data_IF_706779763884
#
_entry.id   IF_706779763884
#
_cell.length_a   1.000
_cell.length_b   1.000
_cell.length_c   1.000
_cell.angle_alpha   90.00
_cell.angle_beta   90.00
_cell.angle_gamma   90.00
#
_symmetry.space_group_name_H-M   'P 1'
#
loop_
_entity.id
_entity.type
_entity.pdbx_description
1 polymer ?
#
# COMPACT_ATOMS: atom_id res chain seq x y z
N UNK A 1 -0.36 -6.90 6.06
CA UNK A 1 -0.72 -7.12 4.95
C UNK A 1 -1.47 -7.65 3.90
N UNK A 2 -1.52 -8.68 4.13
CA UNK A 2 -2.77 -9.65 3.75
C UNK A 2 -3.81 -9.11 4.42
N UNK A 3 -4.44 -8.60 5.79
CA UNK A 3 -5.44 -8.45 6.32
C UNK A 3 -5.93 -6.97 5.49
N UNK A 4 -4.96 -6.63 5.00
CA UNK A 4 -4.92 -4.61 4.41
C UNK A 4 -5.38 -4.99 3.03
N UNK A 5 -5.02 -5.83 2.12
CA UNK A 5 -5.25 -6.02 0.56
C UNK A 5 -6.91 -7.27 1.25
N UNK A 6 -7.15 -7.87 2.10
CA UNK A 6 -8.25 -8.62 2.50
C UNK A 6 -9.23 -7.42 2.28
N UNK A 7 -9.01 -6.42 3.05
CA UNK A 7 -9.96 -5.72 3.51
C UNK A 7 -10.25 -4.48 1.56
N UNK A 8 -9.38 -4.20 1.35
CA UNK A 8 -9.13 -3.30 -0.16
C UNK A 8 -9.77 -4.07 -0.93
N UNK A 9 -9.90 -5.48 -1.07
CA UNK A 9 -10.67 -5.89 -1.82
C UNK A 9 -12.44 -6.31 -1.14
N UNK A 10 -12.37 -6.77 -0.58
CA UNK A 10 -13.92 -6.41 0.03
C UNK A 10 -14.88 -4.79 0.10
N UNK A 11 -14.02 -4.08 0.31
CA UNK A 11 -14.24 -2.82 0.68
C UNK A 11 -15.06 -2.13 -0.62
N UNK A 12 -13.63 -2.15 -2.01
CA UNK A 12 -14.05 -1.77 -3.45
C UNK A 12 -15.18 -2.83 -3.70
N UNK A 13 -15.14 -3.96 -4.01
CA UNK A 13 -16.23 -4.67 -4.34
C UNK A 13 -17.38 -4.48 -3.56
N UNK A 14 -18.19 -4.26 -2.51
CA UNK A 14 -18.62 -3.56 -1.34
C UNK A 14 -19.17 -2.39 -2.08
N UNK A 15 -18.31 -1.21 -2.07
CA UNK A 15 -18.55 -0.22 -3.06
C UNK A 15 -19.33 0.20 -4.24
N UNK A 16 -18.42 -0.75 -4.91
CA UNK A 16 -18.89 -0.94 -6.69
C UNK A 16 -19.98 -1.66 -6.68
N UNK A 17 -20.70 -2.77 -5.97
CA UNK A 17 -22.10 -3.24 -5.40
C UNK A 17 -22.99 -1.95 -5.24
N UNK A 18 -22.69 -1.18 -4.22
CA UNK A 18 -23.76 -0.12 -3.45
C UNK A 18 -23.87 0.73 -4.82
N UNK A 19 -23.01 1.23 -5.59
CA UNK A 19 -23.09 2.23 -6.89
C UNK A 19 -23.78 1.27 -7.98
N UNK A 20 -23.19 0.29 -8.56
CA UNK A 20 -24.06 -0.63 -9.36
C UNK A 20 -26.19 -0.62 -8.83
N UNK A 21 -26.52 -0.79 -7.67
CA UNK A 21 -27.53 -0.27 -6.86
C UNK A 21 -28.01 0.62 -7.21
N UNK A 22 -27.55 1.65 -7.11
CA UNK A 22 -27.31 2.97 -7.77
C UNK A 22 -28.14 3.23 -8.42
N UNK A 23 -27.10 3.41 -9.51
CA UNK A 23 -27.13 3.62 -10.89
C UNK A 23 -27.94 2.53 -12.17
N UNK A 24 -28.23 1.37 -11.58
CA UNK A 24 -28.85 0.28 -12.35
C UNK A 24 -30.35 0.11 -11.89
N UNK A 25 -30.72 0.88 -11.06
CA UNK A 25 -32.10 0.74 -10.25
C UNK A 25 -32.28 -0.42 -9.40
N UNK A 26 -31.50 -1.04 -8.85
CA UNK A 26 -31.55 -2.03 -8.21
C UNK A 26 -31.13 -3.73 -9.08
N UNK A 27 -30.90 -3.45 -10.08
CA UNK A 27 -31.18 -5.06 -10.73
C UNK A 27 -29.71 -5.83 -10.36
N UNK A 28 -30.29 -6.70 -9.00
CA UNK A 28 -29.66 -7.85 -9.28
C UNK A 28 -28.79 -8.30 -9.92
N UNK A 29 -28.79 -8.29 -11.41
CA UNK A 29 -27.64 -8.82 -12.42
C UNK A 29 -26.77 -7.60 -12.28
N UNK A 30 -26.84 -6.68 -12.18
CA UNK A 30 -25.81 -5.67 -12.48
C UNK A 30 -25.34 -5.32 -11.15
N UNK A 31 -25.77 -5.50 -10.16
CA UNK A 31 -25.19 -5.50 -8.71
C UNK A 31 -24.31 -6.72 -8.32
N UNK A 32 -24.39 -7.68 -8.85
CA UNK A 32 -23.39 -9.08 -8.74
C UNK A 32 -22.14 -8.85 -10.00
N UNK A 33 -22.31 -8.09 -10.70
CA UNK A 33 -21.37 -8.02 -11.48
C UNK A 33 -19.65 -7.82 -10.99
N UNK A 34 -19.54 -7.09 -9.97
CA UNK A 34 -18.08 -6.74 -9.78
C UNK A 34 -17.93 -8.31 -9.17
N UNK A 35 -18.68 -9.05 -8.57
CA UNK A 35 -18.29 -10.33 -8.15
C UNK A 35 -17.40 -11.18 -9.24
N UNK A 36 -18.30 -11.33 -10.38
CA UNK A 36 -18.02 -12.01 -11.43
C UNK A 36 -16.94 -11.66 -12.17
N UNK A 37 -16.66 -10.33 -12.27
CA UNK A 37 -15.23 -9.99 -12.32
C UNK A 37 -13.88 -10.92 -11.47
N UNK A 38 -14.67 -10.54 -9.78
CA UNK A 38 -13.54 -11.29 -9.38
C UNK A 38 -13.17 -12.28 -9.04
N UNK A 39 -14.66 -13.26 -9.40
CA UNK A 39 -14.48 -14.64 -9.79
C UNK A 39 -13.40 -15.06 -10.74
N UNK A 40 -13.39 -14.24 -11.73
CA UNK A 40 -12.93 -14.42 -13.10
C UNK A 40 -11.75 -14.52 -12.92
N UNK A 41 -11.00 -13.12 -12.35
CA UNK A 41 -9.76 -13.24 -11.95
C UNK A 41 -9.05 -13.80 -10.70
N UNK A 42 -9.46 -14.35 -10.27
CA UNK A 42 -8.93 -15.60 -9.51
C UNK A 42 -8.70 -16.83 -10.05
N UNK A 43 -9.62 -17.15 -11.18
CA UNK A 43 -9.52 -18.14 -12.12
C UNK A 43 -7.90 -17.77 -13.11
N UNK A 44 -7.82 -16.59 -13.65
CA UNK A 44 -6.94 -16.19 -14.13
C UNK A 44 -6.03 -16.15 -13.74
N UNK A 45 -5.36 -15.58 -12.02
CA UNK A 45 -4.94 -15.84 -11.60
C UNK A 45 -3.83 -16.77 -11.39
N UNK A 46 -4.61 -17.53 -10.60
CA UNK A 46 -4.62 -19.21 -10.72
C UNK A 46 -3.47 -19.58 -11.88
N UNK A 47 -4.43 -19.45 -13.25
CA UNK A 47 -3.80 -20.21 -14.85
C UNK A 47 -2.53 -19.45 -14.44
N UNK A 48 -2.03 -17.95 -14.59
CA UNK A 48 -0.96 -17.34 -14.70
C UNK A 48 0.19 -17.69 -13.59
N UNK A 49 0.04 -18.18 -12.58
CA UNK A 49 0.52 -18.58 -11.84
C UNK A 49 1.64 -19.85 -12.24
N UNK A 50 0.64 -20.65 -12.79
CA UNK A 50 1.39 -21.73 -13.69
C UNK A 50 2.20 -21.33 -14.59
N UNK A 51 2.11 -20.00 -15.21
CA UNK A 51 3.30 -19.84 -16.27
C UNK A 51 4.73 -19.30 -15.53
N UNK A 52 4.29 -19.18 -14.32
CA UNK A 52 5.94 -18.56 -13.36
C UNK A 52 7.13 -20.03 -13.47
N UNK A 53 7.82 -19.46 -14.18
CA UNK A 53 9.15 -20.51 -14.59
C UNK A 53 10.40 -20.14 -14.85
N UNK A 54 11.44 -20.38 -13.93
CA UNK A 54 12.91 -19.52 -14.11
C UNK A 54 13.21 -20.10 -15.51
N UNK A 55 13.85 -18.79 -15.26
CA UNK A 55 14.73 -19.03 -17.30
C UNK A 55 15.86 -19.69 -17.31
N UNK A 56 16.58 -19.59 -18.57
CA UNK A 56 18.03 -19.82 -18.68
C UNK A 56 18.82 -18.87 -18.09
N UNK A 57 18.66 -17.41 -17.52
CA UNK A 57 19.58 -16.82 -16.48
C UNK A 57 19.20 -16.95 -15.24
N UNK A 58 18.24 -17.71 -14.63
CA UNK A 58 18.07 -17.97 -13.07
C UNK A 58 16.89 -16.64 -12.74
N UNK A 59 16.74 -15.53 -13.22
CA UNK A 59 16.80 -14.26 -12.49
C UNK A 59 14.97 -14.46 -12.04
N UNK A 60 14.71 -14.50 -11.10
CA UNK A 60 13.10 -14.08 -10.11
C UNK A 60 12.47 -13.39 -10.17
N UNK A 61 12.87 -12.31 -10.74
CA UNK A 61 11.80 -11.46 -10.76
C UNK A 61 11.34 -11.15 -12.23
N UNK A 62 11.88 -11.42 -13.42
CA UNK A 62 11.65 -11.78 -14.14
C UNK A 62 10.51 -12.53 -14.31
N UNK A 63 10.82 -13.91 -13.21
CA UNK A 63 9.48 -15.03 -13.56
C UNK A 63 8.49 -14.80 -12.93
N UNK A 64 8.47 -13.85 -12.10
CA UNK A 64 7.54 -13.20 -11.16
C UNK A 64 6.89 -12.04 -11.97
N UNK A 65 7.21 -11.50 -12.75
CA UNK A 65 6.44 -10.83 -13.72
C UNK A 65 5.95 -11.32 -14.92
N UNK A 66 6.49 -11.88 -15.27
CA UNK A 66 5.77 -12.72 -16.43
C UNK A 66 4.33 -13.62 -16.16
N UNK A 67 4.74 -14.27 -14.71
CA UNK A 67 3.41 -14.76 -14.28
C UNK A 67 2.38 -13.54 -14.04
N UNK A 68 2.93 -12.69 -13.32
CA UNK A 68 1.46 -10.96 -13.24
C UNK A 68 0.85 -10.80 -15.02
N UNK A 69 1.80 -10.75 -15.29
CA UNK A 69 1.81 -10.19 -16.89
C UNK A 69 0.68 -11.22 -17.54
N UNK A 70 0.89 -12.96 -17.79
CA UNK A 70 -0.08 -13.69 -17.97
C UNK A 70 -1.06 -13.23 -17.13
N UNK A 71 -1.95 -13.44 -15.73
CA UNK A 71 -2.63 -12.96 -15.10
C UNK A 71 -3.64 -12.05 -15.75
N UNK A 72 -2.58 -10.52 -15.50
CA UNK A 72 -3.33 -9.59 -16.13
C UNK A 72 -4.00 -9.85 -18.17
N UNK A 73 -3.40 -10.37 -18.26
CA UNK A 73 -3.70 -10.63 -20.14
C UNK A 73 -4.98 -11.74 -20.40
N UNK A 74 -4.84 -12.60 -19.35
CA UNK A 74 -6.32 -13.71 -18.95
C UNK A 74 -7.13 -12.92 -18.85
N UNK A 75 -6.61 -12.42 -18.01
CA UNK A 75 -8.17 -11.40 -17.13
C UNK A 75 -8.99 -10.52 -18.54
N UNK A 76 -7.95 -9.91 -18.92
CA UNK A 76 -8.37 -9.20 -19.99
C UNK A 76 -9.38 -10.00 -20.91
N UNK A 77 -8.61 -10.78 -21.41
CA UNK A 77 -9.58 -11.58 -22.16
C UNK A 77 -10.93 -11.95 -22.08
N UNK A 78 -10.53 -12.36 -20.38
CA UNK A 78 -11.83 -13.22 -19.75
C UNK A 78 -13.05 -11.91 -19.26
N UNK A 79 -12.53 -10.88 -19.39
CA UNK A 79 -13.85 -9.91 -18.73
C UNK A 79 -14.36 -9.78 -20.06
N UNK A 80 -13.99 -9.68 -20.97
CA UNK A 80 -15.09 -9.13 -22.29
C UNK A 80 -16.29 -9.72 -22.38
N UNK A 81 -16.24 -11.24 -22.33
CA UNK A 81 -17.30 -12.23 -22.29
C UNK A 81 -17.77 -12.66 -20.97
N UNK A 82 -17.24 -11.96 -19.83
CA UNK A 82 -18.55 -11.60 -18.63
C UNK A 82 -18.96 -10.85 -18.65
N UNK A 83 -18.49 -9.23 -19.29
CA UNK A 83 -19.41 -7.91 -19.07
C UNK A 83 -20.39 -8.32 -20.25
N UNK A 84 -20.10 -9.10 -21.41
CA UNK A 84 -21.14 -9.26 -21.98
C UNK A 84 -22.32 -10.12 -21.92
N UNK A 85 -22.38 -10.87 -20.63
CA UNK A 85 -23.26 -11.25 -20.15
C UNK A 85 -24.32 -10.66 -19.35
N UNK A 86 -23.05 -9.41 -18.78
CA UNK A 86 -24.01 -8.56 -17.29
C UNK A 86 -24.68 -7.33 -18.28
N UNK A 87 -24.24 -6.81 -19.30
CA UNK A 87 -24.85 -5.75 -19.93
C UNK A 87 -25.15 -5.76 -21.46
N UNK A 88 -26.07 -4.89 -21.68
CA UNK A 88 -26.44 -4.66 -23.27
C UNK A 88 -25.20 -4.24 -24.04
N UNK A 89 -25.20 -4.86 -25.43
CA UNK A 89 -24.39 -4.43 -26.29
C UNK A 89 -23.97 -2.75 -26.80
N UNK A 90 -24.91 -2.01 -26.52
CA UNK A 90 -24.20 -0.55 -25.88
C UNK A 90 -23.38 -0.07 -24.54
N UNK A 91 -23.77 -0.38 -23.08
CA UNK A 91 -22.86 -0.29 -22.65
C UNK A 91 -21.43 -1.58 -22.22
N UNK A 92 -21.60 -2.90 -22.58
CA UNK A 92 -21.18 -3.42 -22.42
C UNK A 92 -19.48 -3.02 -22.96
N UNK A 93 -19.24 -2.40 -23.93
CA UNK A 93 -17.66 -1.56 -24.00
C UNK A 93 -17.51 -0.83 -23.14
N UNK A 94 -18.29 0.12 -23.18
CA UNK A 94 -17.35 0.95 -22.03
C UNK A 94 -17.37 0.32 -20.63
N UNK A 95 -18.31 -0.52 -20.05
CA UNK A 95 -17.58 -0.80 -18.86
C UNK A 95 -16.18 -1.60 -19.19
N UNK A 96 -16.47 -3.14 -20.50
CA UNK A 96 -15.26 -3.61 -20.33
C UNK A 96 -13.94 -1.94 -20.42
N UNK A 97 -13.47 -1.66 -21.34
CA UNK A 97 -13.14 -0.66 -21.32
C UNK A 97 -12.57 0.35 -19.77
N UNK A 98 -13.53 0.23 -19.09
CA UNK A 98 -13.57 0.93 -17.40
C UNK A 98 -12.25 -0.17 -17.27
N UNK A 99 -12.81 -1.59 -16.86
CA UNK A 99 -12.08 -2.71 -16.47
C UNK A 99 -10.30 -3.05 -16.59
N UNK A 100 -10.20 -2.69 -18.11
CA UNK A 100 -8.79 -2.89 -18.47
C UNK A 100 -8.26 -1.20 -18.51
N UNK A 101 -8.70 0.09 -18.04
CA UNK A 101 -8.09 0.81 -17.38
C UNK A 101 -7.44 0.33 -16.22
N UNK A 102 -8.04 -0.03 -15.16
CA UNK A 102 -7.63 -0.27 -14.06
C UNK A 102 -6.69 -1.34 -13.88
N UNK A 103 -6.80 -2.37 -14.97
CA UNK A 103 -5.19 -3.38 -15.53
C UNK A 103 -4.16 -2.49 -15.48
N UNK A 104 -4.49 -1.21 -16.40
CA UNK A 104 -3.79 -0.55 -17.26
C UNK A 104 -2.69 0.41 -16.03
N UNK A 105 -3.36 0.92 -15.36
CA UNK A 105 -3.56 1.64 -14.03
C UNK A 105 -2.67 0.96 -12.98
N UNK A 106 -2.83 -0.28 -12.92
CA UNK A 106 -2.04 -1.26 -12.00
C UNK A 106 -1.01 -1.36 -12.55
N UNK A 107 -0.88 -1.97 -13.58
CA UNK A 107 0.60 -2.38 -14.21
C UNK A 107 1.83 -0.83 -14.32
N UNK A 108 1.10 0.67 -14.51
CA UNK A 108 1.70 1.42 -14.62
C UNK A 108 2.30 1.97 -13.12
N UNK A 109 1.18 1.65 -12.13
CA UNK A 109 2.06 2.03 -10.56
C UNK A 109 2.90 1.35 -10.47
N UNK A 110 2.85 -0.29 -10.69
CA UNK A 110 3.93 -0.99 -10.24
C UNK A 110 5.52 -0.90 -11.01
N UNK A 111 5.49 -0.32 -12.30
CA UNK A 111 6.15 0.02 -13.31
C UNK A 111 7.40 1.55 -12.42
N UNK A 112 6.56 2.24 -12.17
CA UNK A 112 6.82 3.64 -11.60
C UNK A 112 7.38 3.46 -10.08
N UNK A 113 6.78 2.32 -9.10
CA UNK A 113 7.05 1.98 -7.92
C UNK A 113 8.70 1.20 -8.17
N UNK A 114 8.61 0.49 -9.06
CA UNK A 114 9.83 -0.62 -9.46
C UNK A 114 11.11 0.90 -9.80
N UNK A 115 10.93 1.86 -10.61
CA UNK A 115 11.59 2.85 -10.69
C UNK A 115 12.30 3.73 -9.53
N UNK A 116 10.92 3.94 -9.27
CA UNK A 116 11.61 4.79 -7.72
C UNK A 116 12.33 4.14 -5.93
N UNK A 117 11.66 2.53 -6.30
CA UNK A 117 12.87 1.82 -5.59
C UNK A 117 13.53 0.56 -5.56
N UNK A 118 13.79 0.44 -7.03
CA UNK A 118 14.42 -0.20 -7.49
C UNK A 118 16.38 0.28 -7.38
N UNK A 119 17.32 -0.49 -7.16
CA UNK A 119 18.75 -0.37 -7.25
C UNK A 119 19.47 0.08 -8.76
N UNK A 120 18.62 -0.46 -10.02
CA UNK A 120 18.86 -0.35 -10.95
C UNK A 120 18.53 1.37 -11.38
N UNK A 121 17.69 2.50 -10.52
CA UNK A 121 17.72 3.36 -11.00
C UNK A 121 18.03 4.51 -10.51
N UNK A 122 17.79 6.04 -11.00
CA UNK A 122 18.43 7.29 -10.38
C UNK A 122 18.28 7.41 -9.22
N UNK A 123 16.95 7.29 -8.36
CA UNK A 123 16.53 7.64 -7.57
C UNK A 123 17.41 7.01 -5.71
N UNK A 124 17.12 5.75 -6.03
CA UNK A 124 18.40 4.87 -5.32
C UNK A 124 20.06 4.97 -5.41
N UNK A 125 20.23 5.48 -6.62
CA UNK A 125 21.44 5.31 -7.19
C UNK A 125 21.98 6.72 -6.09
N UNK A 126 21.08 7.96 -6.29
CA UNK A 126 21.11 8.49 -5.76
C UNK A 126 21.12 8.67 -4.11
N UNK A 127 20.30 8.09 -3.12
CA UNK A 127 20.77 8.26 -1.97
C UNK A 127 22.10 7.30 -1.34
N UNK A 128 22.52 6.26 -2.31
CA UNK A 128 23.63 5.90 -2.20
C UNK A 128 24.56 6.52 -2.41
N UNK A 129 24.79 7.65 -3.45
CA UNK A 129 25.56 8.14 -3.58
C UNK A 129 26.16 9.27 -2.24
N UNK A 130 24.67 10.22 -1.92
CA UNK A 130 24.58 10.85 -1.41
C UNK A 130 25.29 10.39 -0.01
N UNK A 131 25.24 8.95 0.56
CA UNK A 131 25.80 8.75 1.83
C UNK A 131 27.08 8.55 1.63
N UNK A 132 27.76 8.49 0.34
CA UNK A 132 29.68 9.20 0.97
C UNK A 132 29.82 10.44 1.73
N UNK A 133 28.60 11.42 1.80
CA UNK A 133 28.68 12.85 2.26
C UNK A 133 28.29 12.55 3.73
N UNK A 134 27.69 11.48 3.92
CA UNK A 134 27.05 10.87 5.78
C UNK A 134 25.66 10.83 5.52
N UNK A 135 25.58 11.14 7.03
CA UNK A 135 24.10 10.74 7.40
C UNK A 135 22.88 11.53 6.67
N UNK A 136 23.42 13.01 7.36
CA UNK A 136 22.31 14.24 6.77
C UNK A 136 22.07 14.47 5.62
N UNK A 137 23.08 14.33 4.14
CA UNK A 137 22.91 14.46 3.16
C UNK A 137 22.19 13.14 2.72
N UNK A 138 22.03 11.69 3.38
CA UNK A 138 21.47 10.29 2.65
C UNK A 138 19.94 10.95 3.36
N UNK A 139 20.13 11.28 4.39
CA UNK A 139 18.52 11.50 4.89
C UNK A 139 17.60 12.62 3.93
N UNK A 140 18.31 14.02 3.22
CA UNK A 140 17.68 14.66 2.84
C UNK A 140 17.51 14.46 1.59
N UNK A 141 18.54 13.67 0.76
CA UNK A 141 18.67 12.72 -0.47
C UNK A 141 16.91 12.08 -0.38
N UNK A 142 17.02 10.59 0.53
CA UNK A 142 15.72 10.19 0.69
C UNK A 142 14.61 10.72 0.55
N UNK A 143 14.65 11.71 1.58
CA UNK A 143 13.03 12.51 1.68
C UNK A 143 12.31 13.52 0.52
N UNK A 144 13.66 13.97 -0.42
CA UNK A 144 13.53 14.55 -1.78
C UNK A 144 12.74 13.75 -2.88
N UNK A 145 14.02 12.36 -2.93
CA UNK A 145 13.14 11.00 -3.45
C UNK A 145 11.72 10.65 -3.00
N UNK A 146 11.52 10.46 -1.97
CA UNK A 146 9.93 10.18 -1.26
C UNK A 146 8.97 11.12 -1.86
N UNK A 147 9.19 12.99 -1.60
CA UNK A 147 8.47 13.89 -2.48
C UNK A 147 7.62 13.42 -3.89
N UNK A 148 9.36 13.11 -4.07
CA UNK A 148 9.48 12.88 -5.72
C UNK A 148 8.47 12.03 -6.21
N UNK A 149 8.40 10.70 -5.55
CA UNK A 149 7.66 9.72 -5.83
C UNK A 149 6.26 9.44 -6.03
N UNK A 150 5.71 10.66 -5.57
CA UNK A 150 3.96 10.88 -5.20
C UNK A 150 3.83 11.41 -6.63
N UNK A 151 4.44 12.20 -7.31
CA UNK A 151 3.98 12.75 -8.77
C UNK A 151 3.41 11.70 -9.66
N UNK A 152 4.28 10.86 -10.33
CA UNK A 152 3.56 9.94 -11.16
C UNK A 152 2.27 9.21 -11.18
N UNK A 153 2.70 8.52 -9.89
CA UNK A 153 1.33 7.63 -9.44
C UNK A 153 -0.08 8.32 -9.82
N UNK A 154 0.22 9.65 -8.69
CA UNK A 154 -0.96 10.78 -8.72
C UNK A 154 -1.40 10.97 -10.49
N UNK A 155 -0.51 11.68 -11.29
CA UNK A 155 -0.70 11.33 -12.79
C UNK A 155 -1.91 10.20 -13.34
N UNK A 156 -1.06 9.51 -12.95
CA UNK A 156 -1.20 7.77 -13.50
C UNK A 156 -2.70 7.66 -12.76
N UNK A 157 -3.02 7.83 -11.57
CA UNK A 157 -4.43 7.54 -10.93
C UNK A 157 -5.61 8.49 -11.57
N UNK A 158 -5.17 9.75 -11.79
CA UNK A 158 -5.96 11.13 -12.40
C UNK A 158 -6.37 10.55 -13.80
N UNK A 159 -5.58 10.10 -14.71
CA UNK A 159 -5.63 9.61 -15.90
C UNK A 159 -6.39 8.43 -16.36
N UNK A 160 -6.28 7.83 -14.87
CA UNK A 160 -7.16 6.42 -14.69
C UNK A 160 -8.35 6.74 -14.67
N UNK A 161 -8.61 7.82 -13.73
CA UNK A 161 -10.26 8.36 -13.52
C UNK A 161 -10.69 9.19 -14.46
N UNK A 162 -10.24 9.87 -15.23
CA UNK A 162 -10.74 10.73 -16.48
C UNK A 162 -11.07 9.40 -17.43
N UNK A 163 -10.22 8.41 -17.75
CA UNK A 163 -10.39 7.31 -18.61
C UNK A 163 -11.24 6.79 -18.42
N UNK A 164 -11.87 6.30 -17.19
CA UNK A 164 -12.67 4.95 -16.68
C UNK A 164 -14.34 6.16 -16.83
N UNK A 165 -14.16 7.34 -16.58
CA UNK A 165 -15.28 8.04 -16.08
C UNK A 165 -15.90 8.11 -17.40
N UNK A 166 -15.07 8.32 -18.50
CA UNK A 166 -15.15 8.48 -20.26
C UNK A 166 -16.07 7.88 -20.58
N UNK A 167 -15.71 6.58 -20.12
CA UNK A 167 -16.17 5.27 -21.13
C UNK A 167 -17.59 4.57 -20.47
N UNK A 168 -18.04 4.73 -19.05
CA UNK A 168 -18.89 4.55 -18.21
C UNK A 168 -19.28 5.26 -16.56
N UNK A 169 -19.22 6.56 -16.92
CA UNK A 169 -19.03 7.18 -15.65
C UNK A 169 -18.48 7.03 -14.35
N UNK A 170 -18.93 7.22 -13.34
CA UNK A 170 -18.56 7.10 -12.04
C UNK A 170 -18.92 5.66 -11.74
N UNK A 171 -19.48 5.06 -12.94
CA UNK A 171 -19.95 3.17 -12.18
C UNK A 171 -18.48 2.54 -13.23
N UNK A 172 -17.99 3.40 -13.79
CA UNK A 172 -17.02 3.13 -14.86
C UNK A 172 -15.59 3.18 -13.91
N UNK A 173 -15.68 4.53 -13.23
CA UNK A 173 -14.41 4.29 -11.91
C UNK A 173 -14.68 3.54 -11.01
N UNK A 174 -15.86 3.13 -10.78
CA UNK A 174 -15.58 1.66 -9.34
C UNK A 174 -14.93 0.00 -10.48
N UNK A 175 -15.64 -0.11 -12.13
CA UNK A 175 -15.05 -1.19 -12.49
C UNK A 175 -13.57 -1.04 -12.64
N UNK A 176 -12.86 0.02 -12.85
CA UNK A 176 -11.84 0.13 -12.86
C UNK A 176 -11.01 -0.11 -11.70
N UNK A 177 -11.69 0.72 -10.40
CA UNK A 177 -10.85 0.02 -9.04
C UNK A 177 -10.90 -1.49 -8.99
N UNK A 178 -12.27 -1.95 -9.81
CA UNK A 178 -12.60 -3.88 -9.09
C UNK A 178 -11.47 -4.46 -9.97
N UNK A 179 -11.14 -3.51 -11.17
CA UNK A 179 -10.00 -4.18 -12.50
C UNK A 179 -9.08 -4.27 -12.10
N UNK A 180 -8.46 -3.49 -11.20
CA UNK A 180 -7.14 -3.35 -10.05
C UNK A 180 -7.07 -4.32 -9.46
N UNK A 181 -8.28 -4.96 -8.68
CA UNK A 181 -8.34 -5.94 -7.76
C UNK A 181 -8.51 -7.01 -8.27
N UNK A 182 -8.01 -7.32 -9.81
CA UNK A 182 -8.15 -8.41 -10.33
C UNK A 182 -6.48 -9.63 -10.27
N UNK A 183 -5.24 -8.59 -9.89
CA UNK A 183 -4.16 -9.20 -9.58
C UNK A 183 -3.89 -9.38 -8.30
N UNK A 184 -5.05 -9.29 -7.26
CA UNK A 184 -4.83 -8.89 -5.84
C UNK A 184 -4.25 -10.47 -5.41
N UNK A 185 -4.79 -11.23 -6.16
CA UNK A 185 -4.49 -12.78 -6.38
C UNK A 185 -2.74 -13.23 -6.41
N UNK A 186 -2.15 -12.94 -7.18
CA UNK A 186 -0.88 -13.16 -8.05
C UNK A 186 -0.09 -11.94 -6.77
N UNK A 187 -0.69 -11.01 -6.33
CA UNK A 187 0.19 -9.49 -5.66
C UNK A 187 0.46 -10.26 -4.22
N UNK A 188 -0.61 -10.42 -3.76
CA UNK A 188 -0.56 -11.22 -2.18
C UNK A 188 0.70 -12.40 -2.61
N UNK A 189 0.42 -13.15 -3.51
CA UNK A 189 1.32 -14.46 -3.44
C UNK A 189 3.04 -13.79 -3.99
N UNK A 190 3.63 -13.10 -4.26
CA UNK A 190 4.26 -12.28 -4.73
C UNK A 190 5.16 -11.61 -3.38
N UNK A 191 4.27 -11.11 -3.01
CA UNK A 191 4.87 -10.11 -1.67
C UNK A 191 4.77 -11.45 -0.22
N UNK A 192 3.71 -12.15 -0.24
CA UNK A 192 4.11 -13.07 0.35
C UNK A 192 5.63 -13.79 0.72
N UNK A 193 6.02 -13.85 -0.78
CA UNK A 193 7.06 -14.52 -0.75
C UNK A 193 8.40 -13.68 0.29
N UNK A 194 8.32 -12.16 0.04
CA UNK A 194 8.90 -11.75 0.66
C UNK A 194 9.63 -11.93 1.89
N UNK A 195 8.86 -11.73 3.04
CA UNK A 195 8.77 -12.45 4.25
C UNK A 195 9.14 -13.87 4.60
N UNK A 196 8.84 -14.49 3.96
CA UNK A 196 9.41 -16.02 3.73
C UNK A 196 10.84 -16.22 3.56
N UNK A 197 11.27 -15.60 2.37
CA UNK A 197 12.91 -15.43 2.18
C UNK A 197 13.48 -14.77 3.39
N UNK A 198 13.02 -13.73 3.96
CA UNK A 198 13.54 -12.97 5.12
C UNK A 198 13.74 -14.10 6.12
N UNK A 199 13.26 -14.94 6.50
CA UNK A 199 13.04 -15.87 7.94
C UNK A 199 13.74 -16.87 7.50
N UNK A 200 13.60 -17.37 6.35
CA UNK A 200 14.98 -18.08 5.34
C UNK A 200 16.27 -17.71 5.72
N UNK A 201 16.87 -16.62 5.48
CA UNK A 201 18.08 -16.01 5.57
C UNK A 201 17.62 -15.65 7.17
N UNK A 202 17.29 -15.44 8.32
CA UNK A 202 17.26 -15.45 9.12
C UNK A 202 17.71 -16.71 10.09
N UNK A 203 17.07 -17.46 9.91
CA UNK A 203 16.92 -18.93 10.24
C UNK A 203 18.60 -19.86 9.87
N UNK A 204 18.95 -19.26 8.23
CA UNK A 204 20.28 -20.20 8.17
C UNK A 204 21.37 -19.06 8.45
N UNK A 205 21.17 -17.36 9.14
CA UNK A 205 22.17 -17.32 10.13
C UNK A 205 22.15 -17.77 11.29
N UNK A 206 21.37 -17.74 11.71
CA UNK A 206 21.29 -18.77 13.54
C UNK A 206 21.38 -19.92 13.50
N UNK A 207 21.27 -20.47 12.71
CA UNK A 207 21.85 -21.87 12.78
C UNK A 207 23.01 -22.02 11.96
N UNK A 208 23.77 -21.27 11.33
CA UNK A 208 25.32 -21.11 11.31
C UNK A 208 25.45 -21.90 9.77
N UNK A 209 24.00 -21.87 8.93
CA UNK A 209 24.63 -22.40 7.56
C UNK A 209 25.53 -22.03 6.57
N UNK A 210 25.88 -22.83 5.71
CA UNK A 210 27.11 -22.18 4.96
C UNK A 210 27.11 -21.27 4.11
N UNK A 211 28.02 -20.65 4.02
CA UNK A 211 28.50 -19.32 2.89
C UNK A 211 27.33 -19.58 1.62
N UNK A 212 27.82 -20.45 1.55
CA UNK A 212 26.89 -20.93 -0.20
C UNK A 212 25.46 -21.05 0.19
N UNK A 213 24.96 -21.36 1.08
CA UNK A 213 23.56 -21.20 1.11
C UNK A 213 22.91 -20.05 1.28
N UNK A 214 23.61 -19.17 2.06
CA UNK A 214 23.53 -17.62 2.45
C UNK A 214 23.52 -17.06 0.93
N UNK A 215 24.76 -16.55 0.60
CA UNK A 215 25.69 -16.03 0.05
C UNK A 215 24.77 -16.31 -2.04
N UNK A 216 24.43 -17.21 -2.16
CA UNK A 216 24.43 -17.97 -3.42
C UNK A 216 23.00 -18.38 -4.06
N UNK A 217 22.13 -18.62 -2.74
CA UNK A 217 20.72 -19.52 -2.93
C UNK A 217 19.79 -17.90 -2.30
N UNK A 218 20.02 -17.30 -0.94
CA UNK A 218 19.32 -16.83 0.18
C UNK A 218 19.35 -15.61 0.27
N UNK A 219 20.25 -14.61 -0.48
CA UNK A 219 21.01 -13.34 -1.01
C UNK A 219 19.83 -12.97 -1.92
N UNK A 220 19.92 -13.81 -3.11
CA UNK A 220 18.98 -13.13 -4.65
C UNK A 220 17.57 -13.56 -3.99
N UNK A 221 17.30 -14.22 -2.97
CA UNK A 221 15.67 -14.49 -2.76
C UNK A 221 14.96 -13.47 -2.43
N UNK A 222 15.95 -12.92 -1.29
CA UNK A 222 15.71 -11.78 -0.22
C UNK A 222 15.66 -10.51 -0.98
N UNK A 223 16.78 -10.29 -1.81
CA UNK A 223 16.86 -8.91 -2.48
C UNK A 223 15.85 -8.53 -3.58
N UNK A 224 15.08 -10.11 -4.29
CA UNK A 224 13.62 -9.58 -5.14
C UNK A 224 12.61 -9.70 -4.04
N UNK A 225 12.80 -9.86 -2.76
CA UNK A 225 11.47 -10.38 -1.32
C UNK A 225 11.08 -8.95 -1.36
N UNK A 226 12.47 -7.80 -1.37
CA UNK A 226 12.32 -6.26 -0.83
C UNK A 226 12.16 -5.44 -1.89
N UNK A 227 12.04 -5.61 -2.90
CA UNK A 227 11.87 -5.37 -4.45
C UNK A 227 10.02 -5.75 -4.63
N UNK A 228 10.02 -7.00 -4.60
CA UNK A 228 8.10 -7.12 -4.45
C UNK A 228 7.51 -6.76 -3.30
N UNK A 229 7.78 -6.54 -2.11
CA UNK A 229 7.29 -6.28 -1.02
C UNK A 229 7.30 -4.42 -1.33
N UNK A 230 7.81 -3.98 -2.37
CA UNK A 230 7.30 -2.26 -2.44
C UNK A 230 6.46 -2.33 -3.09
N UNK A 231 6.51 -2.79 -4.39
CA UNK A 231 5.75 -3.12 -5.66
C UNK A 231 4.44 -3.63 -5.08
N UNK A 232 3.87 -3.83 -4.11
CA UNK A 232 2.57 -4.47 -3.61
C UNK A 232 2.28 -3.55 -2.70
N UNK A 233 2.88 -3.03 -1.99
CA UNK A 233 2.15 -1.70 -1.10
C UNK A 233 2.23 -0.54 -2.23
N UNK A 234 2.73 -0.46 -3.27
CA UNK A 234 2.51 0.38 -3.79
C UNK A 234 1.35 0.09 -4.75
N UNK A 235 0.55 -0.46 -4.88
CA UNK A 235 -0.67 -1.25 -5.47
C UNK A 235 -1.25 -1.07 -4.81
N UNK A 236 -1.32 -1.44 -3.34
CA UNK A 236 -2.30 -1.43 -2.10
C UNK A 236 -2.73 -0.01 -2.23
N UNK A 237 -1.64 0.96 -2.09
CA UNK A 237 -2.35 2.50 -2.08
C UNK A 237 -2.97 2.79 -2.72
N UNK A 238 -2.17 2.89 -4.02
CA UNK A 238 -2.77 2.99 -5.09
C UNK A 238 -4.61 2.52 -5.52
N UNK A 239 -4.70 1.46 -5.66
CA UNK A 239 -6.09 0.73 -5.53
C UNK A 239 -6.77 1.66 -4.58
N UNK A 240 -6.36 1.56 -2.98
CA UNK A 240 -6.83 2.47 -1.67
C UNK A 240 -7.60 3.68 -2.37
N UNK A 241 -6.55 4.98 -3.41
CA UNK A 241 -6.98 6.02 -3.43
C UNK A 241 -8.42 5.45 -4.88
N UNK A 242 -8.27 4.85 -5.59
CA UNK A 242 -9.18 4.88 -6.25
C UNK A 242 -10.46 4.15 -5.92
N UNK A 243 -10.40 3.25 -4.63
CA UNK A 243 -11.38 2.51 -3.83
C UNK A 243 -12.68 3.52 -3.18
N UNK A 244 -11.39 4.40 -2.56
CA UNK A 244 -11.58 5.79 -1.65
C UNK A 244 -12.72 6.81 -2.34
N UNK A 245 -12.34 7.05 -3.70
CA UNK A 245 -12.92 8.29 -4.37
C UNK A 245 -14.45 7.03 -4.56
N UNK A 246 -14.72 6.01 -4.77
CA UNK A 246 -15.81 5.14 -5.26
C UNK A 246 -16.65 5.18 -3.83
N UNK A 247 -15.97 5.17 -2.68
CA UNK A 247 -16.85 4.90 -1.30
C UNK A 247 -16.90 5.95 -1.19
N UNK A 248 -16.76 7.40 -1.67
CA UNK A 248 -16.95 9.00 -1.60
C UNK A 248 -18.21 9.10 -2.61
N UNK A 249 -18.18 8.57 -3.54
CA UNK A 249 -19.17 8.38 -4.85
C UNK A 249 -20.58 7.71 -3.96
N UNK A 250 -20.30 7.00 -3.54
CA UNK A 250 -21.47 5.93 -2.18
C UNK A 250 -21.75 6.75 -1.51
N UNK A 251 -21.46 7.58 -0.95
CA UNK A 251 -21.64 8.50 0.18
C UNK A 251 -22.44 9.37 -0.45
N UNK A 252 -22.14 9.94 -1.41
CA UNK A 252 -22.69 11.13 -1.88
C UNK A 252 -24.13 10.59 -2.57
N UNK A 253 -24.66 9.18 -2.69
CA UNK A 253 -25.42 8.71 -3.53
C UNK A 253 -26.35 8.47 -2.42
N UNK A 254 -26.10 8.03 -1.26
CA UNK A 254 -26.59 7.60 -0.15
C UNK A 254 -27.33 8.55 0.66
N UNK A 255 -26.69 9.51 0.84
CA UNK A 255 -27.14 11.05 1.27
C UNK A 255 -28.67 11.80 0.29
N UNK A 256 -28.05 11.58 -0.94
CA UNK A 256 -29.56 11.50 -1.99
C UNK A 256 -30.47 10.75 -1.72
N UNK A 257 -30.24 9.28 -1.66
CA UNK A 257 -31.38 9.00 -1.23
C UNK A 257 -32.02 9.45 0.02
N UNK A 258 -31.53 9.49 1.22
CA UNK A 258 -32.50 9.97 2.29
C UNK A 258 -32.76 11.51 2.27
N UNK A 259 -32.87 11.79 1.08
CA UNK A 259 -33.50 13.23 0.87
C UNK A 259 -32.56 14.36 1.07
N UNK A 260 -31.32 14.15 0.98
CA UNK A 260 -30.17 15.32 1.29
C UNK A 260 -29.61 15.18 0.46
N UNK A 261 -29.66 16.18 -1.24
CA UNK A 261 -29.17 16.04 -2.51
C UNK A 261 -27.67 17.51 -1.98
N UNK A 262 -26.66 16.89 -1.25
CA UNK A 262 -25.85 17.37 -0.91
C UNK A 262 -24.92 18.02 -2.41
N UNK A 263 -24.85 19.03 -2.70
CA UNK A 263 -23.89 19.69 -3.38
C UNK A 263 -22.00 20.12 -2.89
N UNK A 264 -21.16 19.16 -3.26
CA UNK A 264 -19.83 19.16 -2.24
C UNK A 264 -19.48 20.95 -3.19
N UNK A 265 -19.92 22.15 -2.57
CA UNK A 265 -18.85 23.13 -3.42
C UNK A 265 -17.84 23.28 -2.61
N UNK A 266 -16.73 23.41 -3.52
CA UNK A 266 -15.69 23.95 -2.66
C UNK A 266 -15.51 25.47 -2.57
N UNK A 267 -16.87 26.38 -2.52
CA UNK A 267 -16.58 27.35 -2.29
C UNK A 267 -17.58 27.47 -0.43
N UNK A 268 -18.05 26.12 -0.45
CA UNK A 268 -18.88 26.31 1.00
C UNK A 268 -17.60 26.29 1.98
N UNK A 269 -17.58 27.29 2.99
CA UNK A 269 -17.16 26.83 4.07
C UNK A 269 -17.18 25.60 5.13
N UNK A 270 -18.25 24.90 5.06
CA UNK A 270 -18.18 23.61 5.89
C UNK A 270 -16.99 22.80 5.10
N UNK A 271 -17.39 22.52 3.70
CA UNK A 271 -16.32 21.84 2.68
C UNK A 271 -15.13 21.79 3.17
N UNK A 272 -14.92 23.01 3.18
CA UNK A 272 -13.25 23.85 3.14
C UNK A 272 -12.25 23.14 4.59
N UNK A 273 -13.29 23.77 6.00
CA UNK A 273 -12.73 23.09 7.17
C UNK A 273 -12.85 21.47 7.28
N UNK A 274 -13.97 20.65 6.04
CA UNK A 274 -13.96 19.20 6.21
C UNK A 274 -12.22 18.67 5.54
N UNK A 275 -11.96 19.47 4.54
CA UNK A 275 -11.04 19.58 3.47
C UNK A 275 -9.96 19.08 4.51
N UNK A 276 -9.54 20.21 5.33
CA UNK A 276 -8.27 21.08 6.11
C UNK A 276 -8.41 19.81 7.23
N UNK A 277 -9.35 19.57 7.82
CA UNK A 277 -9.35 18.39 8.99
C UNK A 277 -9.40 16.32 8.53
N UNK A 278 -9.76 16.36 7.36
CA UNK A 278 -9.22 15.33 6.88
C UNK A 278 -8.33 15.48 6.34
N UNK A 279 -7.53 17.02 5.60
CA UNK A 279 -6.08 16.54 5.13
C UNK A 279 -4.86 16.63 6.42
N UNK A 280 -5.01 17.25 7.55
CA UNK A 280 -4.14 16.44 8.96
C UNK A 280 -4.44 15.49 9.29
N UNK A 281 -5.31 14.65 9.15
CA UNK A 281 -5.79 13.12 9.71
C UNK A 281 -4.56 12.00 9.31
N UNK A 282 -4.30 11.91 8.52
CA UNK A 282 -2.68 11.15 7.71
C UNK A 282 -1.58 11.74 8.46
N UNK A 283 -1.14 13.24 8.47
CA UNK A 283 -0.24 13.50 9.06
C UNK A 283 0.04 13.39 10.78
N UNK A 284 -0.92 13.66 11.55
CA UNK A 284 -1.00 13.38 13.07
C UNK A 284 -1.10 11.68 13.00
N UNK A 285 -1.82 10.48 12.38
CA UNK A 285 -1.49 8.97 12.34
C UNK A 285 -0.42 8.72 11.51
N UNK A 286 0.12 9.39 10.37
CA UNK A 286 1.77 9.05 10.75
C UNK A 286 2.75 9.57 11.83
N UNK A 287 2.55 10.42 12.47
CA UNK A 287 3.10 10.82 13.82
C UNK A 287 3.08 10.38 14.51
N UNK A 288 1.91 10.05 15.14
CA UNK A 288 1.56 8.67 15.79
C UNK A 288 2.82 7.78 15.86
N UNK A 289 2.12 6.95 14.82
CA UNK A 289 2.84 6.09 14.40
C UNK A 289 4.40 5.69 14.54
N UNK A 290 5.22 6.60 13.84
CA UNK A 290 6.58 6.90 14.13
C UNK A 290 7.01 7.01 15.18
N UNK A 291 6.29 7.98 16.15
CA UNK A 291 6.25 8.26 17.62
C UNK A 291 6.86 6.84 18.45
N UNK A 292 5.78 6.13 18.08
CA UNK A 292 5.52 4.58 18.81
C UNK A 292 5.99 3.77 18.77
N UNK A 293 6.63 3.76 17.31
CA UNK A 293 7.97 2.95 16.47
C UNK A 293 9.36 3.69 17.75
N UNK A 294 9.38 4.96 17.22
CA UNK A 294 10.77 5.50 17.67
C UNK A 294 11.24 4.90 19.51
N UNK A 295 10.00 5.33 20.10
CA UNK A 295 10.20 5.26 21.38
C UNK A 295 10.41 3.71 21.77
N UNK A 296 9.87 2.36 20.94
CA UNK A 296 9.69 0.97 20.87
C UNK A 296 11.05 0.82 21.04
N UNK A 297 11.86 1.18 19.84
CA UNK A 297 13.18 0.71 19.37
C UNK A 297 14.12 1.14 20.14
N UNK A 298 14.01 2.54 20.58
CA UNK A 298 15.06 3.32 22.12
C UNK A 298 14.87 1.96 23.06
N UNK A 299 13.65 1.39 23.49
CA UNK A 299 13.92 0.41 24.59
C UNK A 299 14.68 -0.34 24.36
N UNK A 300 14.55 -1.22 23.02
CA UNK A 300 14.65 -2.49 22.55
C UNK A 300 16.43 -2.43 22.78
N UNK A 301 17.07 -1.19 21.98
CA UNK A 301 18.00 -0.78 21.64
C UNK A 301 19.04 -0.94 23.43
N UNK A 302 18.00 -0.25 24.17
CA UNK A 302 18.60 -0.56 26.06
C UNK A 302 19.12 -1.59 26.08
N UNK A 303 17.63 -2.62 25.88
CA UNK A 303 17.69 -3.54 26.42
C UNK A 303 19.10 -4.88 25.78
N UNK A 304 19.14 -4.99 24.51
CA UNK A 304 19.94 -5.41 23.73
C UNK A 304 21.70 -4.62 24.58
N UNK A 305 21.51 -3.49 24.95
CA UNK A 305 22.91 -3.57 25.49
C UNK A 305 22.87 -3.42 26.75
N UNK A 306 22.11 -3.58 27.27
CA UNK A 306 22.16 -4.48 28.70
C UNK A 306 22.52 -5.67 28.81
N UNK A 307 21.67 -6.70 27.71
CA UNK A 307 21.88 -7.99 27.61
C UNK A 307 23.51 -8.38 27.56
N UNK A 308 24.30 -7.20 26.50
CA UNK A 308 25.15 -7.99 25.81
C UNK A 308 26.57 -6.84 27.38
N UNK A 309 26.08 -5.83 28.02
CA UNK A 309 26.63 -5.32 29.35
C UNK A 309 27.25 -6.55 30.50
N UNK A 310 26.19 -7.05 30.58
CA UNK A 310 25.66 -7.44 31.97
C UNK A 310 25.33 -8.73 32.18
N UNK A 311 25.51 -9.40 30.63
CA UNK A 311 25.19 -11.00 30.63
C UNK A 311 26.61 -11.87 29.57
N UNK A 312 27.99 -11.82 30.85
CA UNK A 312 28.62 -12.62 30.07
C UNK A 312 28.61 -13.93 29.20
N UNK A 313 29.47 -14.03 28.08
CA UNK A 313 29.41 -14.89 27.09
C UNK A 313 28.52 -15.13 26.13
N UNK A 314 27.59 -13.81 26.15
CA UNK A 314 26.64 -13.55 24.87
C UNK A 314 27.73 -13.16 23.96
N UNK A 315 29.03 -12.18 23.77
CA UNK A 315 29.58 -11.67 23.17
C UNK A 315 30.57 -12.75 22.18
N UNK A 316 30.61 -13.56 22.91
CA UNK A 316 31.83 -15.09 23.10
C UNK A 316 30.89 -16.08 22.16
N UNK A 317 29.61 -15.94 22.19
CA UNK A 317 28.47 -17.02 21.74
C UNK A 317 28.27 -18.10 22.51
N UNK A 318 29.05 -18.11 24.24
CA UNK A 318 28.97 -19.22 24.63
C UNK A 318 27.55 -19.25 25.58
N UNK A 319 27.07 -18.31 25.70
CA UNK A 319 25.91 -17.63 26.60
C UNK A 319 24.43 -17.44 25.37
N UNK A 320 23.60 -17.91 26.22
CA UNK A 320 22.09 -17.72 24.86
C UNK A 320 21.18 -16.16 26.04
N UNK A 321 21.00 -15.17 24.67
CA UNK A 321 20.40 -14.07 24.79
C UNK A 321 19.14 -14.53 25.63
N UNK A 322 18.55 -13.40 26.01
CA UNK A 322 17.42 -13.28 27.02
C UNK A 322 15.81 -12.92 25.33
N UNK A 323 15.95 -13.61 24.73
CA UNK A 323 14.76 -13.51 23.33
C UNK A 323 13.71 -12.84 23.64
N UNK A 324 12.95 -13.80 24.93
CA UNK A 324 12.06 -13.45 25.47
C UNK A 324 11.39 -12.38 25.77
N UNK A 325 12.19 -11.20 26.36
CA UNK A 325 12.40 -9.84 27.27
C UNK A 325 12.42 -9.15 26.11
N UNK A 326 13.29 -8.96 24.86
CA UNK A 326 12.90 -8.08 23.46
C UNK A 326 11.57 -8.39 23.38
N UNK A 327 10.90 -9.84 22.97
CA UNK A 327 9.24 -9.69 22.34
C UNK A 327 8.44 -9.22 23.21
N UNK A 328 8.40 -9.29 24.53
CA UNK A 328 7.86 -8.56 25.51
C UNK A 328 7.53 -7.55 25.39
N UNK A 329 9.00 -6.51 25.52
CA UNK A 329 9.18 -5.26 25.03
C UNK A 329 8.37 -4.73 23.79
N UNK A 330 8.49 -5.26 22.57
CA UNK A 330 7.68 -5.06 21.45
C UNK A 330 6.61 -5.22 21.64
N UNK A 331 5.88 -6.72 22.34
CA UNK A 331 4.57 -7.43 22.10
C UNK A 331 3.43 -5.69 23.08
N UNK A 332 4.40 -5.74 24.64
CA UNK A 332 3.74 -4.52 24.80
C UNK A 332 3.03 -3.39 24.29
N UNK A 333 4.30 -2.89 23.77
CA UNK A 333 4.71 -1.48 23.50
C UNK A 333 3.48 -1.65 21.71
N UNK A 334 3.45 -2.50 21.41
CA UNK A 334 2.88 -2.45 20.20
C UNK A 334 1.00 -2.52 20.31
N UNK A 335 0.79 -3.34 21.50
CA UNK A 335 -0.63 -3.31 21.89
C UNK A 335 -1.12 -2.20 22.45
N UNK A 336 -0.07 -1.35 23.30
CA UNK A 336 -0.26 0.19 23.51
C UNK A 336 -0.67 0.86 22.84
N UNK A 337 0.56 0.78 22.17
CA UNK A 337 0.63 2.51 21.06
C UNK A 337 -0.41 2.25 19.49
N UNK A 338 -0.71 0.82 19.32
CA UNK A 338 -1.83 1.21 18.44
C UNK A 338 -3.07 1.67 18.97
N UNK A 339 -3.85 1.78 20.08
CA UNK A 339 -4.89 2.12 20.46
C UNK A 339 -4.70 3.58 19.79
N UNK A 340 -4.27 4.66 19.81
CA UNK A 340 -5.00 5.56 19.46
C UNK A 340 -4.70 6.40 17.76
N UNK A 341 -3.90 5.48 17.02
CA UNK A 341 -3.90 5.31 15.83
C UNK A 341 -5.22 4.84 15.02
N UNK A 342 -5.36 3.52 15.91
CA UNK A 342 -6.47 2.66 15.43
C UNK A 342 -8.39 3.69 16.45
N UNK A 343 -7.68 4.70 17.05
CA UNK A 343 -9.33 5.03 17.12
C UNK A 343 -9.38 6.33 16.07
N UNK A 344 -8.42 7.29 15.36
CA UNK A 344 -8.58 8.43 15.08
C UNK A 344 -9.49 8.36 13.94
N UNK A 345 -9.17 7.29 13.02
CA UNK A 345 -9.91 6.79 11.82
C UNK A 345 -11.81 6.91 11.81
N UNK A 346 -11.77 6.10 13.38
CA UNK A 346 -13.47 6.34 13.68
C UNK A 346 -13.68 7.32 14.52
N UNK A 347 -13.10 7.99 15.31
CA UNK A 347 -13.80 9.27 15.93
C UNK A 347 -13.28 10.10 15.46
N UNK A 348 -13.08 10.87 14.13
CA UNK A 348 -12.88 11.72 13.46
C UNK A 348 -14.52 12.09 12.65
N UNK A 349 -14.77 11.06 11.75
CA UNK A 349 -15.96 11.08 10.89
C UNK A 349 -16.94 10.96 12.06
N UNK A 350 -17.17 10.41 13.21
CA UNK A 350 -17.89 10.38 13.97
C UNK A 350 -18.34 11.79 14.39
N UNK A 351 -17.34 12.08 15.22
CA UNK A 351 -17.23 14.02 15.91
C UNK A 351 -17.73 14.87 14.97
N UNK A 352 -16.78 15.00 13.57
CA UNK A 352 -17.26 15.89 12.77
C UNK A 352 -19.04 15.29 11.95
N UNK A 353 -19.41 14.67 11.48
CA UNK A 353 -20.75 14.40 10.98
C UNK A 353 -21.76 14.54 12.36
N UNK A 354 -21.48 14.39 12.98
CA UNK A 354 -22.25 14.63 14.41
C UNK A 354 -22.47 16.26 14.65
N UNK A 355 -21.27 17.10 14.99
CA UNK A 355 -21.31 18.17 15.43
C UNK A 355 -21.48 19.26 13.96
N UNK A 356 -20.84 19.08 12.45
CA UNK A 356 -20.54 19.85 11.86
C UNK A 356 -21.81 19.44 10.33
N UNK A 357 -22.22 18.56 10.80
CA UNK A 357 -23.43 17.87 9.67
C UNK A 357 -22.11 17.31 8.34
N UNK A 358 -23.14 16.60 7.42
CA UNK A 358 -22.77 15.52 6.50
C UNK A 358 -22.21 16.26 5.15
N UNK A 359 -21.94 16.94 5.09
CA UNK A 359 -21.64 18.27 4.12
C UNK A 359 -20.00 18.55 4.89
N UNK A 360 -20.03 18.71 5.81
CA UNK A 360 -18.49 18.89 6.38
C UNK A 360 -17.72 17.53 6.73
N UNK A 361 -18.26 16.66 7.09
CA UNK A 361 -18.14 15.33 6.84
C UNK A 361 -17.76 14.53 4.92
N UNK A 362 -18.21 14.98 4.18
CA UNK A 362 -17.73 14.86 2.88
C UNK A 362 -16.49 15.17 2.61
N UNK A 363 -16.35 16.68 3.03
CA UNK A 363 -14.99 17.71 2.62
C UNK A 363 -13.89 16.42 3.42
N UNK A 364 -14.36 15.74 4.62
CA UNK A 364 -13.21 15.61 5.56
C UNK A 364 -12.64 14.35 4.61
N UNK A 365 -13.95 13.43 4.25
CA UNK A 365 -13.51 12.14 3.25
C UNK A 365 -12.30 12.28 2.21
N UNK A 366 -12.33 13.53 1.49
CA UNK A 366 -12.11 14.36 -0.01
C UNK A 366 -10.86 14.21 0.82
N UNK A 367 -10.75 15.15 2.19
CA UNK A 367 -9.41 15.65 2.37
C UNK A 367 -8.29 14.67 2.89
N UNK A 368 -8.92 13.99 3.46
CA UNK A 368 -8.13 12.71 4.24
C UNK A 368 -8.16 11.62 2.77
N UNK A 369 -8.41 11.37 2.04
CA UNK A 369 -7.99 10.56 0.53
C UNK A 369 -6.77 11.87 0.14
N UNK A 370 -7.18 12.24 -0.56
CA UNK A 370 -6.25 13.58 -1.09
C UNK A 370 -4.83 13.54 -0.84
N UNK A 371 -4.55 13.63 0.90
CA UNK A 371 -3.48 14.25 1.67
C UNK A 371 -2.95 12.55 2.03
N UNK A 372 -3.95 11.74 2.38
CA UNK A 372 -3.53 9.96 2.68
C UNK A 372 -2.73 9.54 1.88
N UNK A 373 -3.39 9.36 0.65
CA UNK A 373 -2.91 8.93 -1.01
C UNK A 373 -1.10 9.67 -0.62
N UNK A 374 -1.33 10.45 -0.95
CA UNK A 374 0.34 11.55 -1.22
C UNK A 374 1.35 11.06 0.20
N UNK A 375 0.82 11.20 1.16
CA UNK A 375 1.36 10.97 2.16
C UNK A 375 1.99 8.87 2.34
N UNK A 376 0.89 8.31 2.10
CA UNK A 376 1.29 6.73 2.62
C UNK A 376 2.11 6.61 0.84
N UNK A 377 2.06 7.19 -0.21
CA UNK A 377 3.10 6.69 -1.22
C UNK A 377 4.39 7.54 -0.97
N UNK A 378 4.72 8.34 -0.65
CA UNK A 378 5.50 9.28 -0.27
C UNK A 378 6.74 8.03 0.80
N UNK A 379 5.80 7.90 1.87
CA UNK A 379 6.62 6.96 3.15
C UNK A 379 6.89 5.58 2.63
N UNK A 380 6.17 5.13 1.90
CA UNK A 380 5.94 3.56 1.18
C UNK A 380 7.53 3.69 0.45
N UNK A 381 7.55 4.62 -0.67
CA UNK A 381 8.47 4.50 -1.84
C UNK A 381 9.86 5.02 -1.03
N UNK A 382 9.69 6.41 -0.04
CA UNK A 382 10.73 6.60 0.14
C UNK A 382 11.49 5.61 1.16
N UNK A 383 10.83 4.81 2.18
CA UNK A 383 11.14 4.22 3.10
C UNK A 383 12.19 2.32 2.43
N UNK A 384 11.28 2.35 1.11
CA UNK A 384 12.09 1.00 0.47
C UNK A 384 13.12 1.78 -0.50
N UNK A 385 13.20 3.02 -0.37
CA UNK A 385 14.25 3.43 -1.78
C UNK A 385 15.28 3.67 -0.77
N UNK A 386 15.25 3.80 0.77
CA UNK A 386 16.57 3.80 1.73
C UNK A 386 17.40 2.50 1.93
N UNK A 387 16.53 1.69 2.23
CA UNK A 387 16.59 0.09 2.07
C UNK A 387 17.27 -0.49 0.72
N UNK A 388 16.90 -0.14 -0.12
CA UNK A 388 17.60 -0.41 -1.39
C UNK A 388 19.08 0.48 -1.63
N UNK A 389 19.11 1.30 -0.94
CA UNK A 389 20.30 2.24 -1.14
C UNK A 389 21.63 1.69 -0.40
N UNK A 390 21.28 1.24 0.64
CA UNK A 390 21.63 0.20 1.71
C UNK A 390 22.17 -0.81 1.18
N UNK A 391 21.07 -1.72 0.91
CA UNK A 391 21.73 -3.02 -0.36
C UNK A 391 22.37 -2.95 -1.54
N UNK A 392 22.41 -1.34 -1.96
CA UNK A 392 23.51 -1.30 -2.82
C UNK A 392 24.36 -0.98 -2.89
N UNK A 393 24.75 -0.55 -1.54
CA UNK A 393 26.55 -0.59 -0.82
C UNK A 393 26.76 -1.22 -0.44
N UNK A 394 26.06 -2.71 0.51
CA UNK A 394 26.20 -3.99 0.65
C UNK A 394 26.78 -4.56 -0.13
N UNK A 395 26.45 -4.51 -1.89
CA UNK A 395 26.58 -5.25 -2.93
C UNK A 395 28.44 -5.04 -3.17
N UNK A 396 29.03 -3.71 -2.68
CA UNK A 396 30.45 -3.79 -2.77
C UNK A 396 30.47 -2.13 -3.57
N UNK A 397 29.26 -1.63 -3.60
CA UNK A 397 29.45 -0.08 -4.19
C UNK A 397 29.50 0.79 -3.12
N UNK A 398 30.23 2.04 -3.36
CA UNK A 398 30.94 3.17 -2.42
C UNK A 398 31.43 2.85 -1.08
N UNK A 399 32.08 1.41 -1.36
CA UNK A 399 33.21 1.43 0.31
C UNK A 399 32.30 -0.17 0.76
N UNK A 400 31.45 -0.38 0.26
CA UNK A 400 31.30 -1.73 0.57
C UNK A 400 30.90 -1.73 2.15
N UNK A 401 30.50 -2.83 2.40
CA UNK A 401 29.63 -3.14 4.00
C UNK A 401 30.67 -2.71 5.25
N UNK A 402 30.32 -1.91 6.45
CA UNK A 402 30.92 -1.27 7.11
C UNK A 402 31.79 0.26 6.86
N UNK A 403 31.46 0.60 5.61
CA UNK A 403 32.36 1.77 5.20
C UNK A 403 31.04 2.72 5.66
N UNK A 404 31.64 4.25 5.98
CA UNK A 404 30.99 5.43 6.27
C UNK A 404 29.99 5.34 5.21
N UNK A 405 30.27 5.48 4.29
CA UNK A 405 28.88 5.26 2.93
C UNK A 405 28.08 4.26 3.80
N UNK A 406 28.25 3.22 4.31
CA UNK A 406 27.54 2.36 4.88
C UNK A 406 26.97 2.04 6.07
N UNK A 407 27.34 2.58 6.62
CA UNK A 407 26.65 3.49 8.14
C UNK A 407 25.74 4.60 8.05
N UNK A 408 26.25 5.75 7.17
CA UNK A 408 25.15 6.28 6.45
C UNK A 408 23.33 5.88 6.60
N UNK A 409 24.03 4.99 5.31
CA UNK A 409 22.83 4.59 4.53
C UNK A 409 22.02 3.41 5.45
N UNK A 410 22.78 2.78 6.62
CA UNK A 410 21.95 2.09 7.61
C UNK A 410 21.27 2.93 8.40
N UNK A 411 21.76 3.85 8.26
CA UNK A 411 20.82 5.67 9.02
C UNK A 411 19.44 5.80 8.82
N UNK A 412 19.59 5.64 7.34
CA UNK A 412 18.89 6.34 6.17
C UNK A 412 17.40 5.36 6.59
N UNK A 413 17.74 3.86 6.34
CA UNK A 413 17.08 2.78 6.43
C UNK A 413 16.97 2.79 7.98
N UNK A 414 17.08 3.07 8.90
CA UNK A 414 16.46 2.62 10.30
C UNK A 414 15.58 3.86 10.68
N UNK A 415 15.53 5.20 9.38
CA UNK A 415 14.74 6.27 8.94
C UNK A 415 13.19 5.43 8.39
N UNK A 416 13.59 4.76 7.62
CA UNK A 416 13.12 3.81 6.90
C UNK A 416 11.81 3.19 7.28
N UNK A 417 12.14 2.25 8.38
CA UNK A 417 11.42 0.97 8.60
C UNK A 417 10.21 1.50 8.63
N UNK A 418 9.95 2.74 9.78
CA UNK A 418 8.90 3.24 10.35
C UNK A 418 8.13 3.78 9.35
N UNK A 419 9.06 4.32 8.32
CA UNK A 419 7.72 4.55 7.08
C UNK A 419 7.41 3.78 6.47
N UNK A 420 8.31 2.81 5.95
CA UNK A 420 7.73 1.71 4.77
C UNK A 420 6.91 0.42 5.36
N UNK A 421 7.36 0.59 6.78
CA UNK A 421 6.36 -0.94 7.53
C UNK A 421 5.36 -0.30 8.27
N UNK A 422 5.43 1.01 8.86
CA UNK A 422 3.97 1.08 9.96
C UNK A 422 3.49 1.99 8.86
N UNK A 423 3.70 3.24 9.36
CA UNK A 423 2.83 4.71 8.86
C UNK A 423 2.22 4.32 7.54
N UNK A 424 3.33 4.31 6.61
CA UNK A 424 3.01 4.52 5.34
C UNK A 424 1.74 3.34 4.88
N UNK A 425 1.96 2.05 4.81
CA UNK A 425 0.83 0.84 5.15
C UNK A 425 -0.30 1.50 5.45
N UNK A 426 -0.32 1.65 6.88
CA UNK A 426 -1.46 2.05 7.60
C UNK A 426 -2.06 2.98 7.02
N UNK A 427 -1.45 3.87 6.76
CA UNK A 427 -2.69 5.27 5.92
C UNK A 427 -3.88 4.41 5.04
N UNK A 428 -3.54 3.13 4.04
CA UNK A 428 -4.15 2.64 3.62
C UNK A 428 -5.74 2.05 4.32
N UNK A 429 -5.42 1.57 5.39
CA UNK A 429 -6.93 1.05 6.24
C UNK A 429 -7.51 2.54 6.67
N UNK A 430 -6.63 3.29 7.30
CA UNK A 430 -6.94 4.67 8.15
C UNK A 430 -7.92 5.02 6.72
N UNK A 431 -7.95 5.55 5.56
CA UNK A 431 -8.50 6.10 4.62
C UNK A 431 -9.48 5.42 4.27
N UNK A 432 -9.76 3.97 4.29
CA UNK A 432 -10.99 3.20 3.93
C UNK A 432 -11.87 3.30 5.34
N UNK A 433 -11.59 3.23 6.49
CA UNK A 433 -12.10 3.01 7.61
C UNK A 433 -12.82 4.21 7.85
N UNK A 434 -12.21 5.74 7.99
CA UNK A 434 -12.87 6.92 7.80
C UNK A 434 -14.03 7.23 6.66
N UNK A 435 -13.71 6.30 5.34
CA UNK A 435 -15.03 6.40 4.29
C UNK A 435 -15.91 5.44 5.24
N UNK A 436 -15.99 4.26 5.25
CA UNK A 436 -16.57 3.45 5.51
C UNK A 436 -17.30 3.83 7.27
N UNK A 437 -17.02 3.97 7.86
CA UNK A 437 -17.36 4.73 9.28
C UNK A 437 -18.27 5.89 8.70
N UNK A 438 -17.77 6.82 8.05
CA UNK A 438 -19.02 8.20 7.35
C UNK A 438 -20.54 7.63 6.58
N UNK A 439 -19.88 5.96 6.08
CA UNK A 439 -21.38 5.59 5.35
C UNK A 439 -22.21 4.92 6.17
N UNK A 440 -21.56 4.04 7.08
CA UNK A 440 -22.17 3.78 7.89
C UNK A 440 -23.67 4.63 9.32
N UNK A 441 -22.65 5.80 9.21
CA UNK A 441 -23.38 6.62 10.06
C UNK A 441 -24.16 7.83 9.26
N UNK A 442 -24.54 7.70 8.18
CA UNK A 442 -25.11 8.51 6.95
C UNK A 442 -26.68 8.59 7.81
N UNK A 443 -27.46 7.44 8.09
CA UNK A 443 -28.62 7.29 8.49
C UNK A 443 -28.94 8.08 10.03
N UNK A 444 -28.13 8.12 10.96
CA UNK A 444 -27.90 9.14 11.89
C UNK A 444 -28.10 10.86 11.43
N UNK A 445 -26.47 11.18 10.84
CA UNK A 445 -26.68 12.60 10.11
C UNK A 445 -28.10 13.42 9.84
N UNK A 446 -28.90 12.33 8.69
CA UNK A 446 -30.16 13.05 8.14
C UNK A 446 -31.32 12.88 9.33
N UNK A 447 -31.58 13.92 9.94
CA UNK A 447 -32.95 13.78 10.82
C UNK A 447 -33.76 14.40 10.31
#
# INVERSE_FOLDING_TARGET
MAADLFETYAVTMIAAMLLAGFVAGGEAKIVLYPLALGATAILTSIAGTLVVRLGKSGAIMPALYRGLAASAGLAAVFFWPVTARFFSAASAPGIYLSSLVGLAVTALLMLVTDYYTSRRFRPVRAIAQASEAGHGPNIITGLAVSMESVVLPVIIIGAGVIAAFSFAGIYGVAIASVGMLSLAGVIVAIDSFGPITDNASGIAEMSGASKRVRDEVLDPLDAVGNTTKAVTKGYAIGSAGLAALVLFAAYTEELGKLGSQLTFSLSEPLVLVGLFVGGAVPYLFGSLAMRAVGKTASSVVAEVRRQFRDIPGIMAGTTRPEYGRAVDIVTKAALREMLWPALLPVAVPIAIGLTLGPTALGGVLVGALVTGLLVAVSMTSGGAAWDNAKKFIEAGNHGGKRSPAHQAAVTGDTVGDPYKDTAGPAMNPMIKIINIVALLITAWLIR
#
